data_IF_450887298335
#
_entry.id   IF_450887298335
#
_cell.length_a   1.000
_cell.length_b   1.000
_cell.length_c   1.000
_cell.angle_alpha   90.00
_cell.angle_beta   90.00
_cell.angle_gamma   90.00
#
_symmetry.space_group_name_H-M   'P 1'
#
loop_
_entity.id
_entity.type
_entity.pdbx_description
1 polymer ?
#
# COMPACT_ATOMS: atom_id res chain seq x y z
N UNK A 1 -9.67 0.01 2.40
CA UNK A 1 -11.36 0.37 2.67
C UNK A 1 -11.95 0.33 3.56
N UNK A 2 -12.86 1.49 3.72
CA UNK A 2 -13.68 2.02 4.71
C UNK A 2 -14.94 0.70 4.94
N UNK A 3 -14.81 -0.10 6.21
CA UNK A 3 -15.54 -1.43 6.22
C UNK A 3 -17.60 -0.30 6.54
N UNK A 4 -17.51 0.72 6.92
CA UNK A 4 -18.67 1.38 7.55
C UNK A 4 -19.41 2.12 6.03
N UNK A 5 -18.43 2.01 5.21
CA UNK A 5 -19.31 2.71 3.88
C UNK A 5 -19.15 2.22 2.75
N UNK A 6 -17.57 1.23 2.72
CA UNK A 6 -18.08 0.20 1.57
C UNK A 6 -17.02 1.03 0.56
N UNK A 7 -16.87 1.89 0.95
CA UNK A 7 -15.48 2.83 -0.17
C UNK A 7 -14.36 2.58 -0.29
N UNK A 8 -13.55 2.69 -1.01
CA UNK A 8 -11.93 2.49 -1.43
C UNK A 8 -12.02 3.75 -1.15
N UNK A 9 -10.73 4.25 -0.07
CA UNK A 9 -10.12 5.51 -0.07
C UNK A 9 -9.16 5.64 -0.85
N UNK A 10 -8.10 5.40 -0.90
CA UNK A 10 -7.31 5.17 -1.13
C UNK A 10 -6.65 4.04 -2.33
N UNK A 11 -6.22 3.35 -3.35
CA UNK A 11 -5.64 2.44 -3.93
C UNK A 11 -4.43 2.78 -4.49
N UNK A 12 -3.64 1.53 -4.50
CA UNK A 12 -2.34 1.49 -5.55
C UNK A 12 -2.06 0.36 -6.08
N UNK A 13 -1.72 0.49 -7.54
CA UNK A 13 -1.43 -0.85 -8.19
C UNK A 13 -0.20 -0.49 -9.48
N UNK A 14 0.82 -1.73 -9.58
CA UNK A 14 2.02 -1.55 -10.51
C UNK A 14 1.13 -1.54 -12.13
N UNK A 15 -0.35 -1.72 -12.08
CA UNK A 15 -1.17 -1.79 -13.26
C UNK A 15 -1.65 -0.23 -13.90
N UNK A 16 -1.67 0.72 -13.07
CA UNK A 16 -2.20 1.83 -12.92
C UNK A 16 -1.24 2.19 -14.35
N UNK A 17 -2.08 3.03 -14.66
CA UNK A 17 -1.61 3.11 -16.63
C UNK A 17 0.10 4.32 -16.29
N UNK A 18 -0.62 4.77 -15.00
CA UNK A 18 1.03 5.88 -14.96
C UNK A 18 1.85 5.52 -14.39
N UNK A 19 1.90 3.94 -14.02
CA UNK A 19 2.93 3.18 -13.10
C UNK A 19 3.42 2.19 -14.42
N UNK A 20 2.79 1.91 -15.11
CA UNK A 20 3.04 0.74 -15.41
C UNK A 20 3.99 0.63 -16.45
N UNK A 21 4.39 1.96 -17.08
CA UNK A 21 5.35 2.33 -18.16
C UNK A 21 6.57 3.33 -17.77
N UNK A 22 6.09 3.47 -16.37
CA UNK A 22 7.22 4.53 -15.55
C UNK A 22 7.73 3.36 -14.34
N UNK A 23 7.45 1.93 -13.92
CA UNK A 23 8.42 0.89 -13.49
C UNK A 23 8.99 0.51 -14.18
N UNK A 24 10.50 0.01 -13.56
CA UNK A 24 11.28 -0.55 -14.53
C UNK A 24 10.96 -2.49 -14.61
N UNK A 25 10.30 -2.55 -13.45
CA UNK A 25 9.59 -4.52 -13.56
C UNK A 25 8.44 -3.78 -12.62
N UNK A 26 7.46 -4.56 -12.76
CA UNK A 26 6.34 -5.05 -11.62
C UNK A 26 6.16 -5.63 -10.56
N UNK A 27 7.55 -6.68 -10.68
CA UNK A 27 7.64 -7.44 -9.46
C UNK A 27 8.28 -7.47 -8.80
N UNK A 28 9.51 -6.22 -8.24
CA UNK A 28 10.62 -6.29 -7.72
C UNK A 28 10.21 -5.70 -6.12
N UNK A 29 11.26 -5.85 -5.76
CA UNK A 29 11.15 -5.28 -4.26
C UNK A 29 11.37 -3.62 -3.98
N UNK A 30 11.75 -3.30 -5.07
CA UNK A 30 11.96 -1.96 -5.07
C UNK A 30 10.33 -1.44 -5.74
N UNK A 31 10.12 -1.48 -6.65
CA UNK A 31 8.38 -1.27 -6.86
C UNK A 31 7.25 -1.70 -5.84
N UNK A 32 7.60 -2.53 -4.57
CA UNK A 32 7.08 -2.89 -3.14
C UNK A 32 7.02 -1.41 -2.52
N UNK A 33 8.23 -0.85 -2.11
CA UNK A 33 8.43 0.40 -1.91
C UNK A 33 7.80 1.08 -2.86
N UNK A 34 7.51 1.89 -3.98
CA UNK A 34 7.14 2.73 -4.59
C UNK A 34 5.57 2.74 -4.24
N UNK A 35 4.87 1.36 -4.51
CA UNK A 35 3.11 0.95 -3.83
C UNK A 35 3.34 1.33 -2.42
N UNK A 36 4.43 1.25 -1.71
CA UNK A 36 3.99 1.25 -0.01
C UNK A 36 3.83 3.02 0.40
N UNK A 37 5.31 3.44 -0.08
CA UNK A 37 4.63 4.65 -0.33
C UNK A 37 3.60 5.87 -1.12
N UNK A 38 3.06 5.07 -1.81
CA UNK A 38 2.08 5.96 -3.24
C UNK A 38 1.31 5.47 -1.92
N UNK A 39 0.77 4.21 -1.22
CA UNK A 39 -0.57 4.45 -0.17
C UNK A 39 -0.41 4.95 0.67
N UNK A 40 0.94 5.17 1.12
CA UNK A 40 0.72 6.61 2.75
C UNK A 40 0.60 7.73 1.70
N UNK A 41 1.25 8.26 0.83
CA UNK A 41 0.87 9.61 0.55
C UNK A 41 -0.32 9.41 0.16
N UNK A 42 -1.05 9.05 -1.03
CA UNK A 42 -2.64 8.98 -0.82
C UNK A 42 -3.19 8.89 -0.11
N UNK A 43 -3.46 8.05 1.37
CA UNK A 43 -3.61 8.17 2.33
C UNK A 43 -3.79 9.51 3.19
N UNK A 44 -2.43 9.84 3.34
CA UNK A 44 -2.48 11.41 3.83
C UNK A 44 -3.32 12.58 3.10
N UNK A 45 -3.24 12.61 1.76
CA UNK A 45 -4.01 13.41 1.09
C UNK A 45 -5.94 13.10 1.18
N UNK A 46 -6.12 12.03 1.53
CA UNK A 46 -7.54 11.34 2.12
C UNK A 46 -7.72 11.40 3.62
N UNK A 47 -6.65 12.05 4.49
CA UNK A 47 -6.64 12.34 5.75
C UNK A 47 -6.55 11.14 6.79
N UNK A 48 -6.58 9.82 6.04
CA UNK A 48 -6.04 8.70 6.68
C UNK A 48 -4.54 8.46 7.23
N UNK A 49 -4.82 8.79 8.50
CA UNK A 49 -3.30 8.35 9.43
C UNK A 49 -3.12 7.31 9.79
N UNK A 50 -4.66 6.42 10.12
CA UNK A 50 -4.59 5.18 10.69
C UNK A 50 -5.57 3.85 9.69
N UNK A 51 -4.63 2.42 9.83
CA UNK A 51 -5.19 1.71 8.61
C UNK A 51 -5.13 0.39 9.77
N UNK A 52 -5.89 -0.40 9.16
CA UNK A 52 -5.96 -1.93 9.68
C UNK A 52 -5.64 -2.94 8.79
N UNK A 53 -4.15 -3.69 8.34
CA UNK A 53 -4.22 -4.72 7.50
C UNK A 53 -4.68 -5.82 8.03
N UNK A 54 -5.91 -6.40 6.98
CA UNK A 54 -6.33 -7.51 6.91
C UNK A 54 -5.62 -8.60 6.30
N UNK A 55 -5.21 -9.82 7.06
CA UNK A 55 -4.22 -10.80 6.30
C UNK A 55 -4.75 -11.68 5.91
N UNK A 56 -4.69 -12.36 4.00
CA UNK A 56 -5.62 -13.31 4.14
C UNK A 56 -5.10 -14.93 4.81
N UNK A 57 -6.28 -15.73 4.46
CA UNK A 57 -6.01 -16.76 5.51
C UNK A 57 -4.31 -17.18 4.86
N UNK A 58 -3.61 -17.91 5.90
CA UNK A 58 -2.39 -18.36 5.87
C UNK A 58 -1.45 -16.90 5.11
N UNK A 59 -1.85 -15.80 4.71
CA UNK A 59 -0.74 -15.09 4.21
C UNK A 59 0.60 -14.80 5.45
N UNK A 60 2.07 -14.96 5.49
CA UNK A 60 2.49 -14.49 5.67
C UNK A 60 3.57 -13.38 5.29
N UNK A 61 3.63 -12.37 6.97
CA UNK A 61 4.12 -10.95 6.32
C UNK A 61 5.43 -11.06 6.14
N UNK A 62 5.97 -11.54 5.29
CA UNK A 62 7.01 -12.11 4.54
C UNK A 62 7.35 -11.45 3.14
N UNK A 63 8.81 -11.07 2.84
CA UNK A 63 9.46 -10.73 1.47
C UNK A 63 8.73 -9.56 1.14
N UNK A 64 7.91 -8.95 -0.35
CA UNK A 64 6.90 -7.95 -0.47
C UNK A 64 6.53 -7.45 0.07
N UNK A 65 4.97 -8.33 1.12
CA UNK A 65 4.11 -7.52 1.73
C UNK A 65 5.15 -7.15 3.38
N UNK A 66 6.17 -7.71 3.68
CA UNK A 66 6.62 -7.43 4.89
C UNK A 66 7.27 -5.59 4.02
N UNK A 67 8.19 -5.67 3.01
CA UNK A 67 8.35 -4.64 2.50
C UNK A 67 7.33 -3.33 2.56
N UNK A 68 6.11 -3.94 1.63
CA UNK A 68 5.00 -2.81 1.93
C UNK A 68 4.48 -2.62 3.09
N UNK A 69 4.65 -2.87 4.10
CA UNK A 69 3.73 -3.02 5.04
C UNK A 69 4.81 -1.92 6.05
N UNK A 70 6.17 -2.39 6.22
CA UNK A 70 6.93 -1.49 6.74
C UNK A 70 7.40 0.31 6.13
N UNK A 71 6.89 -0.28 5.38
CA UNK A 71 7.45 1.59 3.82
C UNK A 71 6.28 1.77 4.10
N UNK A 72 4.75 1.77 4.24
CA UNK A 72 3.62 2.24 5.08
C UNK A 72 3.57 2.78 6.54
N UNK A 73 4.08 1.86 7.42
CA UNK A 73 4.64 2.60 8.54
C UNK A 73 5.17 3.73 8.44
N UNK A 74 6.60 3.64 7.98
CA UNK A 74 7.85 4.55 8.02
C UNK A 74 7.57 5.92 7.06
N UNK A 75 6.30 5.73 6.46
CA UNK A 75 6.04 7.43 5.90
C UNK A 75 4.74 7.85 6.83
N UNK A 76 4.23 7.39 7.52
CA UNK A 76 3.52 8.10 8.52
C UNK A 76 2.13 7.74 8.90
N UNK A 77 2.22 6.36 8.18
CA UNK A 77 0.57 5.76 8.92
C UNK A 77 0.65 4.80 9.81
N UNK A 78 -0.26 4.79 11.02
CA UNK A 78 0.34 4.28 11.86
C UNK A 78 -1.07 2.43 11.61
N UNK A 79 -0.43 1.38 12.27
CA UNK A 79 -1.28 0.16 11.91
C UNK A 79 -2.24 0.06 13.30
N UNK A 80 -3.42 -0.37 13.20
CA UNK A 80 -4.40 -0.20 14.51
C UNK A 80 -5.10 -1.71 14.08
#
# INVERSE_FOLDING_TARGET
MHRGTSKVISVATTNARNLRNTLPSLTDNDDAKVIGKLIAERSKEADVYAIAYEPRKNERIEGKLGIILDTIQKNGIIFV
#
